data_IF_315211405577
#
_entry.id   IF_315211405577
#
_cell.length_a   1.000
_cell.length_b   1.000
_cell.length_c   1.000
_cell.angle_alpha   90.00
_cell.angle_beta   90.00
_cell.angle_gamma   90.00
#
_symmetry.space_group_name_H-M   'P 1'
#
loop_
_entity.id
_entity.type
_entity.pdbx_description
1 polymer ?
#
# COMPACT_ATOMS: atom_id res chain seq x y z
N UNK A 1 -14.85 1.93 3.91
CA UNK A 1 -13.87 1.50 4.70
C UNK A 1 -12.87 2.98 5.16
N UNK A 2 -12.05 2.87 5.97
CA UNK A 2 -10.55 3.00 6.05
C UNK A 2 -10.30 4.39 6.68
N UNK A 3 -10.44 4.88 7.52
CA UNK A 3 -10.40 6.22 8.17
C UNK A 3 -8.70 5.78 8.74
N UNK A 4 -9.26 4.49 9.86
CA UNK A 4 -8.15 4.40 10.50
C UNK A 4 -6.74 4.09 10.26
N UNK A 5 -6.90 2.59 8.72
CA UNK A 5 -6.13 1.84 8.22
C UNK A 5 -5.46 3.06 7.46
N UNK A 6 -6.07 3.93 6.51
CA UNK A 6 -5.42 4.86 6.36
C UNK A 6 -4.31 6.03 6.87
N UNK A 7 -5.07 6.19 7.82
CA UNK A 7 -4.73 7.19 9.11
C UNK A 7 -3.03 6.43 9.60
N UNK A 8 -3.09 5.40 9.50
CA UNK A 8 -2.10 4.65 9.92
C UNK A 8 -0.79 4.24 9.03
N UNK A 9 -1.16 4.13 7.58
CA UNK A 9 -0.43 4.23 6.51
C UNK A 9 0.50 5.71 6.58
N UNK A 10 -0.09 6.97 6.58
CA UNK A 10 0.45 7.85 6.53
C UNK A 10 1.38 8.55 7.71
N UNK A 11 0.94 8.04 9.09
CA UNK A 11 2.30 7.85 10.40
C UNK A 11 3.26 6.95 9.90
N UNK A 12 2.53 5.95 9.33
CA UNK A 12 4.38 5.53 8.71
C UNK A 12 4.99 5.84 8.23
N UNK A 13 4.64 6.33 6.64
CA UNK A 13 5.18 7.11 5.53
C UNK A 13 5.97 8.45 6.25
N UNK A 14 5.53 9.24 7.00
CA UNK A 14 6.00 10.51 7.63
C UNK A 14 7.41 9.90 8.38
N UNK A 15 7.35 8.87 8.86
CA UNK A 15 8.99 8.17 9.36
C UNK A 15 10.03 7.02 7.97
N UNK A 16 9.32 7.29 7.31
CA UNK A 16 9.56 5.59 6.59
C UNK A 16 11.01 6.22 5.38
N UNK A 17 11.12 7.70 5.55
CA UNK A 17 11.78 7.97 4.01
C UNK A 17 10.99 7.85 2.55
N UNK A 18 9.96 7.74 2.85
CA UNK A 18 9.01 7.21 1.59
C UNK A 18 8.41 8.52 1.81
N UNK A 19 7.58 8.41 0.47
CA UNK A 19 6.15 9.40 0.05
C UNK A 19 5.06 8.45 -0.86
N UNK A 20 4.00 9.39 -0.88
CA UNK A 20 3.07 8.95 -1.71
C UNK A 20 3.34 9.00 -2.96
N UNK A 21 2.78 8.26 -3.75
CA UNK A 21 3.19 8.09 -5.01
C UNK A 21 1.70 7.93 -6.01
N UNK A 22 1.57 9.34 -6.08
CA UNK A 22 0.40 9.89 -6.48
C UNK A 22 0.04 10.22 -8.13
N UNK A 23 1.24 9.57 -8.67
CA UNK A 23 1.01 9.64 -10.47
C UNK A 23 -0.06 9.21 -10.99
N UNK A 24 -0.79 9.37 -12.13
CA UNK A 24 -1.65 9.05 -13.18
C UNK A 24 -1.55 7.50 -12.95
N UNK A 25 -2.46 6.98 -12.80
CA UNK A 25 -2.42 5.61 -12.91
C UNK A 25 -2.03 4.58 -11.71
N UNK A 26 -1.35 5.09 -10.60
CA UNK A 26 -0.97 4.17 -9.82
C UNK A 26 -1.56 4.74 -8.63
N UNK A 27 -2.57 3.60 -8.28
CA UNK A 27 -3.88 3.80 -7.35
C UNK A 27 -3.72 2.00 -6.13
N UNK A 28 -3.65 2.82 -4.81
CA UNK A 28 -4.15 2.10 -3.62
C UNK A 28 -5.16 0.90 -4.39
N UNK A 29 -4.60 -0.42 -4.01
CA UNK A 29 -5.05 -1.77 -4.23
C UNK A 29 -5.01 -2.31 -2.86
N UNK A 30 -6.80 -3.14 -3.35
CA UNK A 30 -6.92 -4.51 -2.00
C UNK A 30 -7.39 -5.19 -2.51
N UNK A 31 -6.66 -6.34 -2.03
CA UNK A 31 -7.05 -8.14 -2.35
C UNK A 31 -7.54 -8.27 -0.83
N UNK A 32 -8.69 -8.85 -1.24
CA UNK A 32 -9.27 -9.96 0.06
C UNK A 32 -8.74 -11.53 0.09
N UNK A 33 -7.88 -11.85 0.92
CA UNK A 33 -7.11 -12.89 0.90
C UNK A 33 -8.68 -14.10 1.39
N UNK A 34 -9.47 -13.99 1.99
CA UNK A 34 -10.18 -15.10 2.37
C UNK A 34 -11.34 -15.05 1.48
N UNK A 35 -11.40 -15.94 0.28
CA UNK A 35 -12.97 -15.56 -0.43
C UNK A 35 -13.85 -16.40 0.03
N UNK A 36 -13.37 -17.45 0.95
CA UNK A 36 -14.43 -18.88 1.41
C UNK A 36 -15.03 -18.49 2.17
N UNK A 37 -15.93 -18.73 2.36
CA UNK A 37 -16.56 -18.61 4.16
C UNK A 37 -16.66 -19.75 5.05
N UNK A 38 -16.10 -20.69 4.50
CA UNK A 38 -15.47 -21.28 6.22
C UNK A 38 -14.07 -20.45 6.59
N UNK A 39 -13.28 -19.95 5.71
CA UNK A 39 -11.93 -19.18 6.26
C UNK A 39 -12.77 -18.13 6.68
N UNK A 40 -13.80 -17.35 6.45
CA UNK A 40 -13.97 -16.36 7.18
C UNK A 40 -14.84 -16.33 8.78
N UNK A 41 -15.32 -17.84 8.68
CA UNK A 41 -16.17 -18.36 9.34
C UNK A 41 -15.02 -18.81 10.97
N UNK A 42 -14.08 -19.43 10.62
CA UNK A 42 -12.82 -19.65 11.59
C UNK A 42 -12.04 -18.43 11.77
N UNK A 43 -11.61 -17.84 11.09
CA UNK A 43 -10.91 -16.43 11.53
C UNK A 43 -11.81 -14.96 12.49
N UNK A 44 -12.89 -15.47 12.39
CA UNK A 44 -14.38 -14.27 12.46
C UNK A 44 -14.15 -12.90 12.48
N UNK A 45 -13.04 -12.69 10.87
CA UNK A 45 -12.99 -11.49 10.42
C UNK A 45 -12.80 -11.38 9.13
N UNK A 46 -12.68 -10.72 8.11
CA UNK A 46 -12.62 -10.13 7.08
C UNK A 46 -10.81 -10.12 6.96
N UNK A 47 -9.66 -10.61 6.19
CA UNK A 47 -8.66 -10.04 5.87
C UNK A 47 -8.87 -9.41 4.72
N UNK A 48 -7.51 -8.32 3.94
CA UNK A 48 -7.09 -7.92 2.98
C UNK A 48 -5.82 -6.98 3.30
N UNK A 49 -5.40 -7.60 2.07
CA UNK A 49 -3.98 -7.05 1.47
C UNK A 49 -4.50 -5.27 1.23
N UNK A 50 -3.33 -4.99 1.28
CA UNK A 50 -3.65 -3.48 0.64
C UNK A 50 -1.90 -3.09 0.37
N UNK A 51 -2.22 -2.67 -0.75
CA UNK A 51 -0.81 -2.02 -1.81
C UNK A 51 -0.93 -1.17 -1.97
N UNK A 52 -0.13 0.09 -1.33
CA UNK A 52 -0.11 1.29 -2.00
C UNK A 52 1.12 2.09 -2.11
N UNK A 53 1.19 2.68 -3.83
CA UNK A 53 1.99 3.25 -4.19
C UNK A 53 2.76 3.95 -3.49
N UNK A 54 4.26 3.67 -3.29
CA UNK A 54 5.17 5.14 -2.15
C UNK A 54 6.42 5.12 -3.54
N UNK A 55 7.42 6.05 -3.07
CA UNK A 55 8.31 6.47 -3.74
C UNK A 55 9.36 6.84 -2.95
N UNK A 56 10.80 6.85 -3.33
CA UNK A 56 11.67 7.15 -2.09
C UNK A 56 11.82 8.93 -2.08
N UNK A 57 12.10 9.82 -0.90
CA UNK A 57 11.26 11.08 -0.67
C UNK A 57 12.63 12.00 -1.44
N UNK A 58 12.29 13.03 -2.12
CA UNK A 58 13.59 13.45 -2.63
C UNK A 58 14.21 12.59 -4.31
N UNK A 59 13.68 11.44 -4.24
CA UNK A 59 14.54 10.87 -5.43
C UNK A 59 13.41 11.23 -7.23
N UNK A 60 14.10 12.11 -7.56
CA UNK A 60 13.82 12.19 -9.15
C UNK A 60 14.22 10.40 -10.15
N UNK A 61 12.99 10.35 -10.20
CA UNK A 61 12.78 8.97 -11.16
C UNK A 61 14.03 8.15 -11.89
N UNK A 62 14.21 9.71 -12.49
CA UNK A 62 15.30 8.96 -13.76
C UNK A 62 16.05 8.72 -13.40
N UNK A 63 17.01 8.87 -12.06
CA UNK A 63 17.66 7.97 -11.69
C UNK A 63 17.57 6.32 -11.54
N UNK A 64 16.15 6.05 -10.89
CA UNK A 64 16.12 4.46 -10.69
C UNK A 64 16.35 3.98 -11.93
N UNK A 65 16.12 4.39 -13.31
CA UNK A 65 16.20 3.65 -14.67
C UNK A 65 17.21 2.97 -14.85
N UNK A 66 17.87 3.63 -14.18
CA UNK A 66 19.69 3.21 -14.67
C UNK A 66 20.41 2.62 -14.16
N UNK A 67 20.20 2.19 -13.07
CA UNK A 67 20.79 1.72 -11.67
C UNK A 67 20.18 0.05 -12.01
N UNK A 68 19.40 -0.30 -13.12
CA UNK A 68 18.94 -1.80 -12.87
C UNK A 68 19.21 -2.24 -14.66
N UNK A 69 20.59 -1.77 -15.11
CA UNK A 69 21.16 -2.09 -16.35
C UNK A 69 22.14 -2.46 -16.10
#
# INVERSE_FOLDING_TARGET
MGGRVYSGILKWIENSGFELDERKGRRMMGHMVNLTDEIKNALSYGQMDIYVPIRIRGQEQSSIINARQ
#
